data_IF_064546123943
#
_entry.id   IF_064546123943
#
_cell.length_a   1.000
_cell.length_b   1.000
_cell.length_c   1.000
_cell.angle_alpha   90.00
_cell.angle_beta   90.00
_cell.angle_gamma   90.00
#
_symmetry.space_group_name_H-M   'P 1'
#
loop_
_entity.id
_entity.type
_entity.pdbx_description
1 polymer ?
#
# COMPACT_ATOMS: atom_id res chain seq x y z
N UNK A 1 -18.46 29.60 -45.36
CA UNK A 1 -19.74 28.92 -45.11
C UNK A 1 -19.18 28.31 -43.89
N UNK A 2 -19.58 28.76 -42.79
CA UNK A 2 -19.23 28.43 -41.48
C UNK A 2 -17.89 27.39 -40.54
N UNK A 3 -17.18 28.00 -40.39
CA UNK A 3 -15.94 27.55 -39.79
C UNK A 3 -16.52 27.24 -37.81
N UNK A 4 -17.62 27.89 -37.84
CA UNK A 4 -18.22 27.26 -36.70
C UNK A 4 -19.22 26.03 -36.47
N UNK A 5 -19.44 25.64 -37.51
CA UNK A 5 -20.07 24.26 -37.76
C UNK A 5 -19.28 22.99 -37.90
N UNK A 6 -17.39 23.30 -38.04
CA UNK A 6 -16.85 22.48 -37.67
C UNK A 6 -16.16 22.20 -36.44
N UNK A 7 -16.02 23.78 -35.81
CA UNK A 7 -15.49 23.63 -34.32
C UNK A 7 -16.95 23.34 -33.43
N UNK A 8 -17.90 23.33 -33.52
CA UNK A 8 -18.89 22.39 -32.74
C UNK A 8 -19.06 20.79 -33.01
N UNK A 9 -18.67 20.04 -34.61
CA UNK A 9 -18.53 19.11 -34.60
C UNK A 9 -16.86 18.62 -33.87
N UNK A 10 -16.15 19.21 -33.83
CA UNK A 10 -15.07 18.55 -32.81
C UNK A 10 -14.85 18.51 -31.28
N UNK A 11 -15.99 20.01 -30.83
CA UNK A 11 -16.02 19.52 -29.36
C UNK A 11 -17.39 18.60 -29.40
N UNK A 12 -18.31 18.40 -30.02
CA UNK A 12 -19.12 17.42 -29.98
C UNK A 12 -18.29 16.03 -30.03
N UNK A 13 -17.53 15.75 -31.00
CA UNK A 13 -17.03 14.38 -30.74
C UNK A 13 -15.88 14.11 -29.79
N UNK A 14 -15.63 15.21 -29.09
CA UNK A 14 -14.51 15.42 -27.79
C UNK A 14 -15.37 14.90 -26.88
N UNK A 15 -16.64 15.54 -26.70
CA UNK A 15 -17.40 15.25 -25.33
C UNK A 15 -17.97 14.40 -25.40
N UNK A 16 -18.43 13.49 -26.85
CA UNK A 16 -19.24 11.90 -27.09
C UNK A 16 -18.05 10.85 -26.68
N UNK A 17 -16.55 10.93 -27.04
CA UNK A 17 -15.62 10.60 -26.89
C UNK A 17 -15.62 10.00 -25.31
N UNK A 18 -15.10 11.62 -24.41
CA UNK A 18 -15.29 11.73 -23.17
C UNK A 18 -16.30 11.03 -22.26
N UNK A 19 -17.63 10.92 -22.65
CA UNK A 19 -18.87 10.41 -22.43
C UNK A 19 -18.69 8.44 -22.53
N UNK A 20 -17.77 7.88 -23.57
CA UNK A 20 -17.99 6.76 -24.00
C UNK A 20 -16.56 6.27 -23.03
N UNK A 21 -15.48 6.84 -22.50
CA UNK A 21 -14.15 6.86 -21.68
C UNK A 21 -14.76 6.81 -20.47
N UNK A 22 -15.78 7.74 -19.72
CA UNK A 22 -16.16 7.87 -18.39
C UNK A 22 -17.29 7.03 -18.46
N UNK A 23 -18.23 6.44 -18.95
CA UNK A 23 -18.89 5.80 -18.43
C UNK A 23 -17.90 4.01 -18.44
N UNK A 24 -17.38 3.56 -19.76
CA UNK A 24 -16.90 3.01 -19.84
C UNK A 24 -15.91 2.68 -18.68
N UNK A 25 -15.03 3.53 -17.90
CA UNK A 25 -14.10 3.77 -16.14
C UNK A 25 -15.35 3.58 -15.17
N UNK A 26 -16.50 3.68 -15.10
CA UNK A 26 -17.15 3.88 -14.16
C UNK A 26 -18.05 2.59 -14.30
N UNK A 27 -18.16 1.79 -15.71
CA UNK A 27 -18.68 0.71 -15.92
C UNK A 27 -17.94 -0.91 -15.34
N UNK A 28 -16.50 -0.25 -15.48
CA UNK A 28 -15.11 -1.43 -15.23
C UNK A 28 -15.04 -1.20 -13.66
N UNK A 29 -14.90 0.11 -13.14
CA UNK A 29 -15.09 -0.14 -11.59
C UNK A 29 -16.16 -0.80 -10.70
N UNK A 30 -17.45 -0.83 -11.47
CA UNK A 30 -18.66 -1.18 -10.60
C UNK A 30 -18.50 -2.56 -11.13
N UNK A 31 -17.82 -3.29 -12.32
CA UNK A 31 -18.40 -4.91 -12.56
C UNK A 31 -16.72 -5.51 -11.97
N UNK A 32 -16.01 -4.96 -11.71
CA UNK A 32 -14.61 -5.25 -11.09
C UNK A 32 -15.28 -5.52 -9.82
N UNK A 33 -15.41 -4.55 -9.41
CA UNK A 33 -16.04 -4.23 -7.77
C UNK A 33 -17.19 -5.38 -7.21
N UNK A 34 -17.64 -5.63 -8.31
CA UNK A 34 -19.27 -6.81 -8.17
C UNK A 34 -18.33 -8.05 -7.96
N UNK A 35 -17.38 -8.68 -9.37
CA UNK A 35 -16.43 -9.61 -9.04
C UNK A 35 -16.36 -9.66 -7.65
N UNK A 36 -14.71 -8.89 -7.52
CA UNK A 36 -14.47 -8.99 -6.19
C UNK A 36 -15.24 -9.50 -5.19
N UNK A 37 -15.85 -8.82 -4.81
CA UNK A 37 -17.10 -9.13 -3.99
C UNK A 37 -17.58 -10.29 -3.78
N UNK A 38 -18.05 -11.26 -4.93
CA UNK A 38 -18.08 -12.85 -4.79
C UNK A 38 -17.24 -13.22 -4.52
N UNK A 39 -16.26 -13.40 -5.33
CA UNK A 39 -15.01 -13.93 -5.08
C UNK A 39 -14.66 -13.93 -3.04
N UNK A 40 -14.90 -12.40 -2.71
CA UNK A 40 -14.66 -12.50 -1.10
C UNK A 40 -15.83 -13.14 -0.19
N UNK A 41 -17.28 -13.04 -0.95
CA UNK A 41 -18.11 -13.62 -0.02
C UNK A 41 -18.03 -15.41 0.05
N UNK A 42 -17.37 -15.74 -1.57
CA UNK A 42 -17.31 -17.38 -1.46
C UNK A 42 -16.01 -17.79 -0.25
N UNK A 43 -15.02 -16.74 -0.97
CA UNK A 43 -14.50 -17.45 0.36
C UNK A 43 -14.18 -17.19 1.87
N UNK A 44 -15.07 -15.87 2.09
CA UNK A 44 -15.91 -15.92 3.16
C UNK A 44 -16.62 -16.91 3.83
N UNK A 45 -17.47 -17.37 3.05
CA UNK A 45 -18.62 -18.15 3.28
C UNK A 45 -17.88 -19.41 3.88
N UNK A 46 -16.38 -19.88 3.01
CA UNK A 46 -15.87 -21.29 2.60
C UNK A 46 -15.22 -20.94 4.16
N UNK A 47 -14.63 -20.06 4.84
CA UNK A 47 -13.63 -19.30 5.77
C UNK A 47 -14.64 -19.58 7.34
N UNK A 48 -16.26 -19.01 6.86
CA UNK A 48 -17.18 -18.93 7.87
C UNK A 48 -17.43 -20.44 7.97
N UNK A 49 -17.75 -21.31 7.38
CA UNK A 49 -18.01 -23.04 6.81
C UNK A 49 -17.00 -23.73 7.73
N UNK A 50 -15.27 -23.76 7.29
CA UNK A 50 -14.91 -24.16 8.65
C UNK A 50 -14.70 -23.77 9.87
N UNK A 51 -15.03 -22.49 10.18
CA UNK A 51 -14.82 -22.24 11.78
C UNK A 51 -16.61 -22.45 12.06
N UNK A 52 -17.36 -22.94 11.53
CA UNK A 52 -18.61 -23.37 12.31
C UNK A 52 -18.68 -24.46 12.23
N UNK A 53 -17.67 -25.36 11.52
CA UNK A 53 -17.56 -26.46 11.63
C UNK A 53 -16.69 -27.02 12.45
N UNK A 54 -15.95 -26.39 13.29
CA UNK A 54 -15.04 -26.45 14.59
C UNK A 54 -16.02 -26.07 15.79
N UNK A 55 -16.71 -27.25 16.31
CA UNK A 55 -17.31 -27.56 17.72
C UNK A 55 -17.30 -26.43 18.72
N UNK A 56 -18.97 -25.55 18.63
CA UNK A 56 -19.29 -24.14 18.76
C UNK A 56 -18.90 -24.01 20.63
N UNK A 57 -18.22 -24.91 21.06
CA UNK A 57 -18.17 -25.07 22.53
C UNK A 57 -16.55 -23.81 22.44
N UNK A 58 -16.45 -24.38 23.84
CA UNK A 58 -15.23 -23.70 24.35
C UNK A 58 -13.73 -24.05 24.03
N UNK A 59 -13.76 -25.41 23.68
CA UNK A 59 -12.44 -25.51 22.98
C UNK A 59 -12.46 -25.27 21.68
N UNK A 60 -13.57 -25.13 21.08
CA UNK A 60 -13.14 -24.53 19.28
C UNK A 60 -12.86 -23.09 19.18
N UNK A 61 -13.25 -22.48 20.58
CA UNK A 61 -12.69 -20.85 20.76
C UNK A 61 -11.77 -21.10 20.68
N UNK A 62 -10.17 -21.97 22.07
CA UNK A 62 -9.30 -21.61 22.51
C UNK A 62 -8.88 -22.08 20.65
N UNK A 63 -9.25 -23.34 20.52
CA UNK A 63 -8.27 -23.66 18.78
C UNK A 63 -8.40 -22.11 17.96
N UNK A 64 -9.80 -21.69 17.54
CA UNK A 64 -9.48 -20.18 16.98
C UNK A 64 -8.44 -19.08 17.38
N UNK A 65 -8.47 -19.11 18.74
CA UNK A 65 -7.68 -17.81 18.91
C UNK A 65 -5.89 -18.47 18.92
N UNK A 66 -5.70 -19.84 19.26
CA UNK A 66 -4.28 -20.29 18.38
C UNK A 66 -3.95 -19.76 17.12
N UNK A 67 -4.82 -19.88 15.82
CA UNK A 67 -4.47 -19.93 14.99
C UNK A 67 -4.49 -18.69 14.46
N UNK A 68 -5.19 -17.56 15.40
CA UNK A 68 -5.13 -16.09 15.27
C UNK A 68 -4.04 -15.53 15.43
N UNK A 69 -3.27 -16.41 16.53
CA UNK A 69 -2.33 -15.49 17.91
C UNK A 69 -0.80 -16.25 17.03
N UNK A 70 -1.01 -17.04 15.97
CA UNK A 70 0.25 -17.52 15.11
C UNK A 70 0.22 -16.63 14.05
N UNK A 71 -1.23 -16.50 13.49
CA UNK A 71 -0.90 -15.44 12.68
C UNK A 71 -0.56 -14.31 12.56
N UNK A 72 -1.20 -13.58 13.90
CA UNK A 72 -1.25 -11.90 14.17
C UNK A 72 0.75 -12.10 14.38
N UNK A 73 0.88 -13.14 15.35
CA UNK A 73 2.80 -13.07 15.63
C UNK A 73 3.15 -12.94 14.46
N UNK A 74 3.05 -14.00 12.95
CA UNK A 74 3.76 -13.90 11.75
C UNK A 74 3.44 -12.88 10.93
N UNK A 75 2.75 -12.47 10.99
CA UNK A 75 2.15 -11.27 10.38
C UNK A 75 3.64 -9.95 10.66
N UNK A 76 3.30 -9.76 11.96
CA UNK A 76 3.82 -8.68 12.70
C UNK A 76 5.59 -8.96 12.51
N UNK A 77 6.05 -10.15 12.74
CA UNK A 77 7.53 -10.85 12.17
C UNK A 77 7.56 -10.19 10.86
N UNK A 78 6.44 -10.86 10.07
CA UNK A 78 7.08 -10.32 8.30
C UNK A 78 7.54 -8.71 8.08
N UNK A 79 6.55 -7.79 8.86
CA UNK A 79 6.25 -6.44 8.87
C UNK A 79 7.50 -6.04 9.06
N UNK A 80 8.43 -6.55 10.54
CA UNK A 80 9.72 -6.25 11.10
C UNK A 80 10.47 -6.59 10.50
N UNK A 81 10.52 -8.09 10.01
CA UNK A 81 11.69 -8.12 8.64
C UNK A 81 11.61 -7.64 7.36
N UNK A 82 10.35 -6.96 7.14
CA UNK A 82 10.75 -6.20 6.13
C UNK A 82 10.92 -4.86 6.46
N UNK A 83 10.50 -4.47 7.23
CA UNK A 83 11.32 -3.07 7.57
C UNK A 83 12.84 -2.93 8.08
N UNK A 84 13.08 -4.02 8.38
CA UNK A 84 14.90 -4.12 8.81
C UNK A 84 15.50 -4.29 7.29
N UNK A 85 14.79 -5.28 6.45
CA UNK A 85 15.60 -5.32 4.92
C UNK A 85 15.19 -4.02 3.80
N UNK A 86 14.62 -3.32 4.57
CA UNK A 86 14.51 -1.57 4.02
C UNK A 86 15.29 -0.35 4.59
N UNK A 87 16.23 -1.51 5.28
CA UNK A 87 17.26 -0.35 5.92
C UNK A 87 16.57 0.13 7.05
N UNK A 88 15.10 -0.20 7.66
CA UNK A 88 15.19 1.19 8.89
C UNK A 88 15.71 0.88 10.09
N UNK A 89 16.03 2.34 10.90
CA UNK A 89 16.22 1.79 12.07
C UNK A 89 15.72 1.62 13.55
N UNK A 90 15.56 -0.05 13.32
CA UNK A 90 13.88 -0.39 14.05
C UNK A 90 14.56 -0.42 15.84
N UNK A 91 16.05 -0.02 15.85
CA UNK A 91 16.39 0.11 17.21
C UNK A 91 16.49 -1.70 17.70
N UNK A 92 15.43 -1.46 19.20
CA UNK A 92 14.88 -2.57 20.06
C UNK A 92 14.14 -3.34 19.76
N UNK A 93 13.38 -2.94 18.87
CA UNK A 93 11.90 -3.41 18.05
C UNK A 93 12.03 -4.88 17.81
N UNK A 94 12.76 -5.47 16.73
CA UNK A 94 13.60 -7.11 16.42
C UNK A 94 13.04 -7.88 18.10
N UNK A 95 13.97 -7.24 18.89
CA UNK A 95 13.92 -8.18 20.10
C UNK A 95 12.56 -8.03 20.83
N UNK A 96 11.98 -6.81 21.08
CA UNK A 96 10.85 -6.96 21.65
C UNK A 96 9.66 -7.97 20.94
N UNK A 97 9.66 -7.65 19.62
CA UNK A 97 9.17 -8.74 18.73
C UNK A 97 9.33 -10.10 19.44
N UNK A 98 10.80 -10.31 19.55
CA UNK A 98 11.20 -11.99 20.03
C UNK A 98 10.41 -12.53 21.12
N UNK A 99 10.43 -11.24 22.31
CA UNK A 99 10.00 -11.49 23.53
C UNK A 99 8.24 -11.47 23.12
N UNK A 100 7.47 -11.12 22.38
CA UNK A 100 6.26 -11.43 22.37
C UNK A 100 5.75 -12.40 21.74
N UNK A 101 7.01 -12.37 20.80
CA UNK A 101 6.42 -14.16 20.41
C UNK A 101 6.46 -15.59 21.08
N UNK A 102 7.32 -15.23 22.16
CA UNK A 102 7.61 -16.15 23.48
C UNK A 102 6.69 -16.45 24.02
N UNK A 103 6.08 -15.17 24.78
CA UNK A 103 4.77 -15.17 25.26
C UNK A 103 3.69 -15.86 24.71
N UNK A 104 3.66 -15.59 23.62
CA UNK A 104 2.46 -16.09 22.28
C UNK A 104 2.30 -17.41 22.43
N UNK A 105 3.78 -18.16 22.21
CA UNK A 105 3.91 -19.41 22.45
C UNK A 105 3.58 -20.03 23.81
N UNK A 106 3.96 -19.33 24.79
CA UNK A 106 3.52 -20.01 25.66
C UNK A 106 1.75 -19.61 26.10
N UNK A 107 1.25 -19.00 25.44
CA UNK A 107 -0.46 -18.71 25.76
C UNK A 107 -1.13 -19.53 24.71
N UNK A 108 -0.12 -19.99 23.47
CA UNK A 108 -0.68 -21.10 22.64
C UNK A 108 -0.51 -22.42 23.15
N UNK A 109 0.33 -22.78 24.02
CA UNK A 109 0.13 -24.19 24.76
C UNK A 109 -0.49 -24.58 25.79
N UNK A 110 -0.81 -23.01 26.22
CA UNK A 110 -2.26 -23.02 27.35
C UNK A 110 -3.62 -23.09 26.55
N UNK A 111 -3.36 -22.33 25.63
CA UNK A 111 -4.60 -22.58 25.22
C UNK A 111 -5.09 -23.81 24.40
N UNK A 112 -4.02 -24.71 24.33
CA UNK A 112 -3.91 -25.98 23.25
C UNK A 112 -3.91 -27.03 24.46
N UNK A 113 -3.76 -27.11 25.82
CA UNK A 113 -3.72 -27.77 26.77
C UNK A 113 -5.51 -27.46 27.61
N UNK A 114 -6.11 -26.35 27.29
CA UNK A 114 -7.33 -25.82 27.48
C UNK A 114 -8.41 -26.29 26.55
N UNK A 115 -8.15 -26.69 25.18
CA UNK A 115 -8.79 -26.90 24.18
C UNK A 115 -9.25 -28.23 24.44
N UNK A 116 -7.95 -29.22 25.25
CA UNK A 116 -7.97 -30.79 25.15
C UNK A 116 -8.88 -31.12 26.10
N UNK A 117 -8.28 -30.27 27.54
CA UNK A 117 -9.05 -30.48 28.79
C UNK A 117 -10.87 -30.09 28.54
N UNK A 118 -11.60 -29.39 27.86
CA UNK A 118 -12.53 -28.92 27.41
C UNK A 118 -13.62 -29.79 26.63
N UNK A 119 -12.74 -31.31 25.74
CA UNK A 119 -13.29 -31.79 24.94
C UNK A 119 -13.13 -33.04 25.97
N UNK A 120 -12.83 -33.73 26.93
CA UNK A 120 -12.82 -34.58 27.54
C UNK A 120 -13.59 -34.36 28.93
N UNK A 121 -13.74 -33.45 29.90
CA UNK A 121 -14.44 -32.99 30.47
C UNK A 121 -15.88 -32.28 30.38
N UNK A 122 -16.91 -32.50 30.88
CA UNK A 122 -18.41 -32.12 30.78
C UNK A 122 -18.07 -30.72 31.74
N UNK A 123 -16.92 -30.65 32.81
CA UNK A 123 -16.89 -29.66 33.36
C UNK A 123 -15.74 -28.26 32.56
N UNK A 124 -16.44 -27.09 32.54
CA UNK A 124 -16.22 -26.19 31.75
C UNK A 124 -15.52 -25.09 32.73
N UNK A 125 -14.23 -24.63 32.81
CA UNK A 125 -13.82 -23.52 33.75
C UNK A 125 -13.48 -22.13 32.81
N UNK A 126 -14.44 -21.66 32.97
CA UNK A 126 -15.02 -20.74 32.67
C UNK A 126 -14.12 -19.59 33.16
N UNK A 127 -13.77 -19.52 34.47
CA UNK A 127 -12.49 -18.65 35.06
C UNK A 127 -11.17 -18.23 34.31
N UNK A 128 -10.54 -20.07 33.98
CA UNK A 128 -9.60 -19.80 33.24
C UNK A 128 -9.65 -18.93 31.85
N UNK A 129 -10.78 -19.52 31.27
CA UNK A 129 -10.92 -19.27 29.77
C UNK A 129 -10.80 -17.83 29.75
N UNK A 130 -11.85 -16.77 30.13
CA UNK A 130 -11.67 -15.60 30.42
C UNK A 130 -10.43 -14.89 30.55
N UNK A 131 -9.16 -15.57 31.53
CA UNK A 131 -7.90 -15.49 31.79
C UNK A 131 -7.25 -15.12 30.40
N UNK A 132 -7.45 -16.66 30.01
CA UNK A 132 -6.77 -16.47 28.25
C UNK A 132 -7.40 -16.07 27.18
N UNK A 133 -8.68 -15.34 27.24
CA UNK A 133 -8.91 -14.13 26.48
C UNK A 133 -8.40 -12.48 26.83
N UNK A 134 -8.26 -12.65 28.01
CA UNK A 134 -7.48 -11.25 28.12
C UNK A 134 -6.27 -11.51 27.69
N UNK A 135 -5.42 -12.48 27.97
CA UNK A 135 -3.75 -12.60 28.02
C UNK A 135 -3.65 -11.95 25.97
N UNK A 136 -4.58 -13.24 25.44
CA UNK A 136 -4.99 -13.19 24.16
C UNK A 136 -5.12 -11.62 23.45
N UNK A 137 -6.07 -10.65 24.20
CA UNK A 137 -6.20 -9.83 23.83
C UNK A 137 -4.79 -8.52 24.00
N UNK A 138 -4.37 -8.57 24.75
CA UNK A 138 -3.31 -7.79 25.64
C UNK A 138 -2.45 -8.08 23.94
N UNK A 139 -1.74 -9.64 23.99
CA UNK A 139 -0.63 -9.65 22.78
C UNK A 139 -1.30 -9.24 21.46
N UNK A 140 -2.57 -9.45 21.07
CA UNK A 140 -2.74 -8.89 19.29
C UNK A 140 -2.93 -7.32 19.56
N UNK A 141 -3.19 -6.97 20.34
CA UNK A 141 -3.72 -5.52 20.24
C UNK A 141 -1.87 -5.01 20.50
N UNK A 142 -1.00 -5.27 21.35
CA UNK A 142 0.36 -5.15 21.30
C UNK A 142 1.09 -5.28 19.61
N UNK A 143 0.68 -6.68 19.22
CA UNK A 143 1.39 -6.76 17.35
C UNK A 143 0.19 -5.55 16.92
N UNK A 144 -0.53 -5.80 16.83
CA UNK A 144 -1.93 -4.38 16.03
C UNK A 144 -0.82 -3.11 16.35
N UNK A 145 -0.42 -2.73 17.11
CA UNK A 145 0.00 -1.34 17.72
C UNK A 145 1.09 -1.22 16.82
N UNK A 146 2.23 -2.45 17.07
CA UNK A 146 3.25 -2.12 16.10
C UNK A 146 3.43 -2.41 14.90
N UNK A 147 2.35 -2.77 13.90
CA UNK A 147 2.57 -3.09 12.73
C UNK A 147 1.52 -1.73 12.56
N UNK A 148 0.81 -0.95 13.31
CA UNK A 148 0.15 0.62 12.94
C UNK A 148 1.42 1.39 12.80
N UNK A 149 2.48 1.28 13.95
CA UNK A 149 3.85 2.49 14.42
C UNK A 149 4.71 2.27 12.84
N UNK A 150 4.33 1.03 12.36
CA UNK A 150 5.18 0.59 11.27
C UNK A 150 5.27 1.25 9.87
N UNK A 151 3.57 0.74 9.93
CA UNK A 151 3.18 1.56 8.78
C UNK A 151 3.11 3.59 9.09
N UNK A 152 2.99 3.64 10.37
CA UNK A 152 3.04 4.96 10.48
C UNK A 152 4.76 5.59 9.99
N UNK A 153 5.72 5.26 10.81
CA UNK A 153 7.23 5.23 9.88
C UNK A 153 7.30 5.35 9.03
N UNK A 154 6.75 4.56 7.94
CA UNK A 154 7.09 4.22 6.27
C UNK A 154 6.14 5.39 5.74
N UNK A 155 5.20 5.82 6.03
CA UNK A 155 4.82 7.19 5.86
C UNK A 155 5.43 8.49 5.76
N UNK A 156 6.02 8.61 7.13
CA UNK A 156 6.34 9.45 7.77
C UNK A 156 7.87 9.50 6.56
N UNK A 157 8.40 8.61 6.65
CA UNK A 157 9.86 8.59 5.66
C UNK A 157 9.60 8.55 4.45
N UNK A 158 8.49 8.34 3.46
CA UNK A 158 7.87 8.09 2.44
C UNK A 158 7.70 9.66 1.96
N UNK A 159 7.37 10.43 3.00
CA UNK A 159 6.95 12.20 2.98
C UNK A 159 8.19 13.08 3.17
N UNK A 160 8.61 12.56 3.70
CA UNK A 160 10.32 13.19 3.84
C UNK A 160 10.95 13.27 2.45
N UNK A 161 11.18 11.68 2.02
CA UNK A 161 11.94 11.84 0.68
C UNK A 161 11.25 12.13 -0.38
N UNK A 162 9.81 12.70 -0.36
CA UNK A 162 9.02 13.26 -1.69
C UNK A 162 9.74 14.85 -1.35
N UNK A 163 9.34 15.52 -0.03
CA UNK A 163 9.70 17.06 0.10
C UNK A 163 11.01 16.89 0.21
N UNK A 164 12.13 16.13 -0.32
CA UNK A 164 13.72 16.30 -0.55
C UNK A 164 13.69 16.35 -2.17
N UNK A 165 13.13 15.31 -2.89
CA UNK A 165 12.83 15.55 -4.29
C UNK A 165 11.94 16.75 -4.78
N UNK A 166 11.27 17.58 -4.31
CA UNK A 166 10.37 18.68 -4.90
C UNK A 166 11.72 19.48 -4.24
N UNK A 167 12.19 20.19 -3.47
CA UNK A 167 13.03 20.81 -3.13
C UNK A 167 14.10 20.72 -4.20
N UNK A 168 14.87 19.92 -4.47
CA UNK A 168 15.89 19.90 -5.38
C UNK A 168 15.29 19.84 -6.73
N UNK A 169 14.24 19.55 -7.30
CA UNK A 169 13.67 20.12 -8.26
C UNK A 169 13.45 21.30 -8.18
N UNK A 170 12.87 21.83 -7.70
CA UNK A 170 12.37 23.65 -7.65
C UNK A 170 13.97 24.40 -7.41
N UNK A 171 14.86 23.82 -6.80
CA UNK A 171 16.15 24.56 -7.11
C UNK A 171 17.24 23.87 -8.22
N UNK A 172 16.93 22.65 -9.30
CA UNK A 172 17.01 22.49 -10.48
C UNK A 172 16.32 23.62 -11.49
N UNK A 173 14.83 23.99 -10.63
CA UNK A 173 13.89 24.57 -11.72
C UNK A 173 14.49 25.84 -11.97
N UNK A 174 14.97 26.59 -10.52
CA UNK A 174 15.48 27.71 -10.63
C UNK A 174 16.42 28.33 -11.14
N UNK A 175 17.56 27.46 -10.95
CA UNK A 175 18.56 27.55 -11.85
C UNK A 175 18.48 27.60 -12.97
N UNK A 176 17.53 26.93 -14.03
CA UNK A 176 17.44 27.10 -15.08
C UNK A 176 17.18 28.22 -15.83
N UNK A 177 15.65 29.12 -14.56
CA UNK A 177 15.60 29.96 -14.77
C UNK A 177 16.23 30.99 -14.58
N UNK A 178 17.56 31.11 -13.56
CA UNK A 178 18.46 31.91 -13.08
C UNK A 178 19.58 31.71 -14.56
N UNK A 179 19.83 31.24 -15.03
CA UNK A 179 21.09 31.05 -16.14
C UNK A 179 20.46 30.07 -17.23
N UNK A 180 19.14 31.31 -18.21
CA UNK A 180 18.92 30.49 -19.20
C UNK A 180 20.33 30.17 -20.63
N UNK A 181 19.70 28.37 -20.36
CA UNK A 181 20.68 28.20 -20.79
C UNK A 181 19.96 28.69 -22.50
N UNK A 182 20.60 29.30 -23.89
CA UNK A 182 20.42 29.28 -24.72
C UNK A 182 19.31 28.50 -25.89
N UNK A 183 18.18 28.69 -25.77
CA UNK A 183 17.58 27.61 -26.17
C UNK A 183 18.35 26.87 -27.67
N UNK A 184 17.97 25.56 -27.85
CA UNK A 184 19.04 25.29 -28.49
C UNK A 184 18.19 25.58 -30.54
N UNK A 185 16.92 26.02 -30.44
CA UNK A 185 16.56 26.39 -31.75
C UNK A 185 17.46 27.77 -32.13
N UNK A 186 17.29 28.63 -30.89
CA UNK A 186 17.83 29.86 -31.14
C UNK A 186 18.97 29.75 -31.31
N UNK A 187 20.27 29.29 -31.16
CA UNK A 187 21.33 28.58 -31.89
C UNK A 187 21.26 27.93 -33.17
N UNK A 188 20.62 27.39 -33.59
CA UNK A 188 20.12 26.83 -34.71
C UNK A 188 19.66 28.22 -35.83
N UNK A 189 18.79 28.96 -34.84
CA UNK A 189 18.55 29.75 -35.94
C UNK A 189 19.47 30.62 -36.02
N UNK A 190 20.30 31.41 -35.33
CA UNK A 190 21.51 31.97 -35.58
C UNK A 190 22.61 30.91 -36.49
N UNK A 191 22.76 30.01 -36.20
CA UNK A 191 23.71 29.22 -37.30
C UNK A 191 22.88 29.49 -38.69
N UNK A 192 21.91 29.17 -39.03
CA UNK A 192 21.25 29.52 -39.99
C UNK A 192 21.41 31.09 -41.04
N UNK A 193 21.12 31.73 -39.93
CA UNK A 193 20.86 33.34 -40.32
C UNK A 193 22.29 33.61 -40.37
N UNK A 194 23.93 33.21 -39.73
CA UNK A 194 25.20 33.32 -40.40
C UNK A 194 25.44 33.05 -41.22
N UNK A 195 25.13 31.46 -41.64
CA UNK A 195 25.16 30.98 -43.02
C UNK A 195 24.63 31.34 -44.29
N UNK A 196 23.44 32.20 -44.04
CA UNK A 196 22.81 32.76 -45.59
C UNK A 196 23.53 33.81 -45.45
N UNK A 197 23.63 34.78 -44.45
CA UNK A 197 24.82 36.38 -44.76
C UNK A 197 25.92 35.84 -45.47
N UNK A 198 26.72 34.98 -45.22
CA UNK A 198 27.70 34.64 -45.21
C UNK A 198 27.93 34.67 -46.54
N UNK A 199 26.99 33.32 -47.20
CA UNK A 199 26.42 32.98 -48.71
C UNK A 199 26.39 34.30 -49.58
N UNK A 200 25.42 35.75 -48.71
CA UNK A 200 25.10 36.62 -49.30
C UNK A 200 26.00 37.35 -49.78
N UNK A 201 27.47 37.87 -49.44
CA UNK A 201 28.29 38.44 -49.68
C UNK A 201 29.48 37.94 -50.32
N UNK A 202 29.03 37.97 -51.97
CA UNK A 202 30.32 37.17 -53.08
C UNK A 202 31.70 38.00 -52.70
N UNK A 203 32.67 37.35 -52.47
CA UNK A 203 34.17 37.91 -51.82
C UNK A 203 34.53 38.34 -53.35
N UNK A 204 34.81 40.00 -52.79
CA UNK A 204 35.35 40.83 -53.92
C UNK A 204 36.50 40.36 -54.26
N UNK A 205 36.71 39.81 -55.89
CA UNK A 205 38.07 39.47 -56.36
C UNK A 205 39.13 40.46 -56.30
N UNK A 206 40.31 40.49 -55.85
CA UNK A 206 41.48 41.64 -55.73
C UNK A 206 41.70 41.67 -56.95
#
# INVERSE_FOLDING_TARGET
MAPISTFLIIVLVILLFLLILGGAGIYLLVKVGKKATKKARKVANRAVSHMAAMDPGDAGEAERMRLDLRREISITRQAVDQALRDGWGLGELPQLVGEISMHADQLDGQLGLYARQSRTSPYVDHATLARLREHYSKLTTACARIRADLINDQMTHSATGISEIQSRTDLEIEARRQAPIPDPLDQIDELYNRTMIDRARPEEPR
#
